data_IF_910592084940
#
_entry.id   IF_910592084940
#
_cell.length_a   1.000
_cell.length_b   1.000
_cell.length_c   1.000
_cell.angle_alpha   90.00
_cell.angle_beta   90.00
_cell.angle_gamma   90.00
#
_symmetry.space_group_name_H-M   'P 1'
#
loop_
_entity.id
_entity.type
_entity.pdbx_description
1 polymer ?
#
# COMPACT_ATOMS: atom_id res chain seq x y z
N UNK A 1 5.07 -14.08 3.91
CA UNK A 1 5.27 -13.20 4.41
C UNK A 1 3.97 -13.11 5.18
N UNK A 2 4.16 -12.65 6.36
CA UNK A 2 3.34 -13.65 7.64
C UNK A 2 1.87 -12.51 7.65
N UNK A 3 0.62 -12.42 7.18
CA UNK A 3 -0.37 -11.63 7.65
C UNK A 3 -0.78 -11.28 8.65
N UNK A 4 -1.03 -9.80 9.11
CA UNK A 4 -1.73 -9.65 10.11
C UNK A 4 -2.69 -10.27 10.72
N UNK A 5 -3.61 -9.87 11.78
CA UNK A 5 -5.00 -10.28 11.94
C UNK A 5 -6.38 -9.81 10.80
N UNK A 6 -6.23 -8.38 10.86
CA UNK A 6 -7.17 -7.67 10.18
C UNK A 6 -7.10 -8.09 8.95
N UNK A 7 -5.93 -8.57 8.21
CA UNK A 7 -5.65 -8.70 7.00
C UNK A 7 -5.92 -10.40 6.31
N UNK A 8 -6.25 -10.55 7.63
CA UNK A 8 -7.20 -12.04 6.93
C UNK A 8 -8.73 -12.15 7.16
N UNK A 9 -8.90 -11.06 8.31
CA UNK A 9 -10.88 -10.76 7.64
C UNK A 9 -11.01 -10.21 6.91
N UNK A 10 -9.84 -9.70 5.99
CA UNK A 10 -10.16 -8.50 5.01
C UNK A 10 -10.05 -9.60 3.36
N UNK A 11 -9.51 -10.58 3.88
CA UNK A 11 -9.44 -11.96 2.85
C UNK A 11 -10.82 -12.14 2.37
N UNK A 12 -10.52 -12.10 1.11
CA UNK A 12 -11.73 -12.54 -0.31
C UNK A 12 -12.55 -11.29 -0.30
N UNK A 13 -12.17 -10.25 0.62
CA UNK A 13 -13.29 -9.18 0.23
C UNK A 13 -12.92 -8.37 -1.08
N UNK A 14 -14.03 -7.91 -1.71
CA UNK A 14 -13.69 -7.71 -3.44
C UNK A 14 -12.71 -6.11 -3.54
N UNK A 15 -12.51 -5.78 -2.31
CA UNK A 15 -12.38 -4.40 -2.26
C UNK A 15 -10.80 -4.33 -1.70
N UNK A 16 -9.74 -5.27 -1.07
CA UNK A 16 -9.35 -5.70 -0.43
C UNK A 16 -8.07 -5.97 -1.56
N UNK A 17 -9.09 -7.73 -2.03
CA UNK A 17 -8.30 -8.16 -3.24
C UNK A 17 -7.50 -7.40 -4.27
N UNK A 18 -7.74 -6.18 -4.68
CA UNK A 18 -7.43 -5.77 -5.38
C UNK A 18 -5.61 -5.16 -5.31
N UNK A 19 -5.22 -5.32 -3.98
CA UNK A 19 -4.09 -5.24 -3.92
C UNK A 19 -3.33 -6.18 -4.55
N UNK A 20 -3.97 -7.23 -4.65
CA UNK A 20 -3.10 -8.27 -5.54
C UNK A 20 -3.01 -8.20 -6.93
N UNK A 21 -3.94 -7.33 -7.27
CA UNK A 21 -3.81 -6.69 -9.19
C UNK A 21 -1.81 -5.71 -8.93
N UNK A 22 -1.72 -5.47 -7.98
CA UNK A 22 -0.42 -4.52 -7.70
C UNK A 22 0.44 -5.76 -8.36
N UNK A 23 0.30 -7.32 -7.41
CA UNK A 23 1.76 -8.23 -7.54
C UNK A 23 1.40 -8.92 -8.42
N UNK A 24 0.74 -9.01 -9.32
CA UNK A 24 0.99 -9.67 -10.58
C UNK A 24 2.43 -9.53 -11.62
N UNK A 25 2.93 -10.54 -12.54
CA UNK A 25 4.11 -11.20 -13.07
C UNK A 25 4.29 -10.12 -13.97
N UNK A 26 5.50 -9.85 -14.25
CA UNK A 26 6.09 -8.48 -15.21
C UNK A 26 6.30 -9.51 -16.39
N UNK A 27 5.92 -9.29 -17.75
CA UNK A 27 6.19 -10.33 -18.55
C UNK A 27 7.29 -9.32 -19.40
N UNK A 28 7.34 -8.29 -19.17
CA UNK A 28 8.53 -6.95 -19.99
C UNK A 28 8.53 -5.65 -19.02
N UNK A 29 9.82 -6.67 -18.14
CA UNK A 29 10.34 -4.92 -17.08
C UNK A 29 11.54 -4.20 -17.53
N UNK A 30 11.63 -4.72 -19.13
CA UNK A 30 12.69 -3.96 -19.38
C UNK A 30 12.46 -1.83 -19.96
N UNK A 31 11.06 -1.41 -20.21
CA UNK A 31 10.71 -0.51 -20.31
C UNK A 31 10.54 0.09 -18.81
N UNK A 32 10.85 -0.15 -17.77
CA UNK A 32 10.87 0.06 -16.67
C UNK A 32 12.42 0.22 -16.02
N UNK A 33 12.98 -0.56 -16.21
CA UNK A 33 14.50 -0.87 -15.92
C UNK A 33 15.16 0.77 -15.68
N UNK A 34 14.98 1.92 -16.78
CA UNK A 34 15.42 3.06 -16.56
C UNK A 34 15.11 3.68 -15.65
N UNK A 35 14.15 4.02 -15.21
CA UNK A 35 13.65 4.52 -13.81
C UNK A 35 14.06 3.91 -12.36
N UNK A 36 14.82 2.66 -12.48
CA UNK A 36 15.01 2.00 -11.06
C UNK A 36 16.55 1.80 -11.55
N UNK A 37 17.65 2.81 -12.02
CA UNK A 37 19.15 2.37 -12.39
C UNK A 37 19.72 2.49 -10.77
N UNK A 38 19.02 3.66 -10.40
CA UNK A 38 20.06 4.09 -9.33
C UNK A 38 19.37 3.72 -8.07
N UNK A 39 18.53 2.23 -7.79
CA UNK A 39 17.86 1.63 -6.84
C UNK A 39 19.23 0.94 -6.93
N UNK A 40 19.68 0.11 -7.55
CA UNK A 40 20.96 -0.41 -8.14
C UNK A 40 22.07 -0.47 -6.43
N UNK A 41 22.06 0.71 -6.34
CA UNK A 41 22.61 0.73 -5.24
C UNK A 41 22.72 0.74 -3.93
N UNK A 42 21.52 0.41 -3.80
CA UNK A 42 20.44 -0.03 -2.03
C UNK A 42 20.25 -1.33 -2.26
N UNK A 43 20.75 -2.79 -3.43
CA UNK A 43 20.53 -3.90 -3.43
C UNK A 43 21.12 -4.41 -2.03
N UNK A 44 22.32 -3.93 -1.48
CA UNK A 44 22.74 -4.82 -0.36
C UNK A 44 22.21 -4.01 0.86
N UNK A 45 22.13 -2.86 0.98
CA UNK A 45 20.97 -2.27 1.98
C UNK A 45 19.67 -3.18 2.16
N UNK A 46 19.58 -3.06 0.77
CA UNK A 46 17.76 -3.34 0.88
C UNK A 46 17.76 -4.05 -0.01
N UNK A 47 17.68 -5.81 0.02
CA UNK A 47 17.75 -6.97 -0.70
C UNK A 47 15.81 -6.59 -1.51
N UNK A 48 15.88 -6.95 -2.88
CA UNK A 48 14.81 -7.16 -3.28
C UNK A 48 14.29 -5.44 -3.55
N UNK A 49 14.75 -4.72 -3.17
CA UNK A 49 14.44 -3.05 -3.54
C UNK A 49 14.33 -2.63 -5.27
N UNK A 50 15.39 -3.38 -5.86
CA UNK A 50 15.52 -3.27 -7.23
C UNK A 50 13.84 -3.40 -8.29
N UNK A 51 13.55 -4.93 -7.57
CA UNK A 51 12.26 -5.68 -7.91
C UNK A 51 11.43 -4.86 -8.07
N UNK A 52 11.33 -4.58 -6.27
CA UNK A 52 9.80 -3.74 -5.80
C UNK A 52 9.98 -2.69 -6.83
N UNK A 53 10.80 -1.75 -7.19
CA UNK A 53 10.89 -0.60 -7.89
C UNK A 53 10.17 -0.71 -9.70
N UNK A 54 10.80 -1.88 -9.96
CA UNK A 54 10.14 -2.11 -11.18
C UNK A 54 8.59 -2.33 -11.21
N UNK A 55 8.24 -3.29 -10.17
CA UNK A 55 6.73 -3.23 -9.60
C UNK A 55 6.02 -1.90 -9.54
N UNK A 56 6.64 -0.79 -8.82
CA UNK A 56 6.26 0.37 -8.50
C UNK A 56 5.96 1.12 -9.55
N UNK A 57 7.13 1.40 -10.32
CA UNK A 57 7.06 1.37 -11.94
C UNK A 57 6.37 1.53 -12.89
N UNK A 58 6.22 0.26 -12.78
CA UNK A 58 4.49 -0.64 -14.07
C UNK A 58 3.60 -0.31 -13.05
N UNK A 59 3.07 -0.07 -12.25
CA UNK A 59 2.08 0.09 -11.20
C UNK A 59 1.98 1.39 -11.65
N UNK A 60 2.33 2.60 -11.03
CA UNK A 60 2.15 3.90 -11.24
C UNK A 60 2.13 3.89 -13.14
N UNK A 61 2.24 3.79 -14.05
CA UNK A 61 2.60 4.43 -15.32
C UNK A 61 1.34 3.14 -16.25
N UNK A 62 0.78 2.18 -15.52
CA UNK A 62 -0.19 1.69 -16.34
C UNK A 62 -1.48 1.54 -14.82
N UNK A 63 -1.54 2.05 -14.18
CA UNK A 63 -2.57 2.25 -12.79
C UNK A 63 -3.75 2.19 -13.22
N UNK A 64 -4.36 2.88 -14.24
CA UNK A 64 -5.63 2.90 -14.80
C UNK A 64 -6.44 1.44 -15.61
N UNK A 65 -4.99 1.03 -15.94
CA UNK A 65 -5.26 -0.78 -16.32
C UNK A 65 -5.35 -1.61 -15.12
N UNK A 66 -4.76 -1.38 -14.34
CA UNK A 66 -4.50 -2.49 -13.20
C UNK A 66 -6.13 -2.23 -12.78
N UNK A 67 -6.68 -1.52 -11.98
CA UNK A 67 -7.46 -1.01 -11.38
C UNK A 67 -8.87 0.05 -11.97
N UNK A 68 -9.49 -0.93 -12.50
CA UNK A 68 -11.01 -0.41 -13.27
C UNK A 68 -11.50 0.83 -13.83
N UNK A 69 -12.09 1.38 -14.73
CA UNK A 69 -12.38 2.62 -14.72
C UNK A 69 -13.68 3.15 -13.73
N UNK A 70 -14.49 2.16 -13.24
CA UNK A 70 -15.72 2.55 -12.18
C UNK A 70 -14.82 2.99 -10.68
N UNK A 71 -13.72 3.54 -10.48
CA UNK A 71 -13.01 3.88 -9.81
C UNK A 71 -12.45 5.43 -9.86
N UNK A 72 -12.49 6.10 -9.52
CA UNK A 72 -11.76 7.76 -10.00
C UNK A 72 -10.71 7.77 -9.69
N UNK A 73 -9.25 8.76 -10.40
CA UNK A 73 -8.64 8.69 -10.38
C UNK A 73 -7.80 8.92 -9.10
N UNK A 74 -8.31 9.56 -7.68
CA UNK A 74 -7.50 9.79 -6.42
C UNK A 74 -7.87 7.96 -5.70
N UNK A 75 -8.93 7.87 -5.54
CA UNK A 75 -8.99 6.11 -5.16
C UNK A 75 -8.12 5.30 -5.95
N UNK A 76 -8.08 5.19 -7.22
CA UNK A 76 -6.64 4.49 -7.59
C UNK A 76 -5.08 4.74 -6.75
N UNK A 77 -5.42 5.89 -7.03
CA UNK A 77 -3.60 6.47 -6.55
C UNK A 77 -3.54 5.68 -4.97
N UNK A 78 -4.67 6.17 -4.26
CA UNK A 78 -4.81 5.56 -2.65
C UNK A 78 -5.03 4.04 -2.59
N UNK A 79 -4.81 3.50 -3.64
CA UNK A 79 -4.74 2.04 -3.20
C UNK A 79 -3.53 2.27 -3.77
N UNK A 80 -2.61 2.66 -4.80
CA UNK A 80 -1.46 2.09 -4.88
C UNK A 80 -0.52 2.75 -3.96
N UNK A 81 -0.81 4.24 -3.20
CA UNK A 81 -0.02 4.41 -2.20
C UNK A 81 0.18 3.35 -1.45
N UNK A 82 -1.37 2.69 -0.76
CA UNK A 82 -1.04 2.08 0.52
C UNK A 82 -0.48 0.36 0.43
N UNK A 83 -0.52 0.56 -1.23
CA UNK A 83 -0.04 -1.08 -1.57
C UNK A 83 1.95 -0.55 -1.35
N UNK A 84 2.18 0.12 -1.46
CA UNK A 84 3.37 0.41 -1.72
C UNK A 84 4.53 0.49 -0.23
N UNK A 85 3.39 1.55 0.09
CA UNK A 85 3.70 1.98 2.16
C UNK A 85 3.47 0.85 2.54
N UNK A 86 2.48 -0.39 2.77
CA UNK A 86 2.94 -1.36 3.16
C UNK A 86 3.51 -2.44 2.73
N UNK A 87 4.02 -2.41 1.38
CA UNK A 87 5.35 -3.36 0.88
C UNK A 87 6.22 -3.08 1.59
N UNK A 88 6.49 -1.65 1.67
CA UNK A 88 7.92 -0.99 2.76
C UNK A 88 7.82 -1.22 3.74
N UNK A 89 6.79 -1.17 4.18
CA UNK A 89 6.92 -1.62 6.08
C UNK A 89 7.08 -2.54 6.00
N UNK A 90 6.59 -4.06 5.05
CA UNK A 90 7.02 -5.03 5.81
C UNK A 90 8.18 -5.78 5.22
N UNK A 91 8.67 -4.98 4.22
CA UNK A 91 10.33 -5.43 4.01
C UNK A 91 11.16 -4.54 4.84
N UNK A 92 11.03 -3.22 5.56
CA UNK A 92 11.79 -3.37 7.14
C UNK A 92 11.65 -4.03 8.41
N UNK A 93 10.07 -4.59 8.61
CA UNK A 93 9.97 -5.59 9.18
C UNK A 93 10.49 -7.04 9.13
N UNK A 94 10.48 -7.76 8.01
CA UNK A 94 11.37 -8.54 7.87
C UNK A 94 12.29 -8.83 7.24
N UNK A 95 13.20 -7.91 6.59
CA UNK A 95 14.47 -8.53 5.93
C UNK A 95 15.12 -7.25 6.04
N UNK A 96 15.00 -6.34 5.68
CA UNK A 96 15.97 -4.77 6.14
C UNK A 96 16.41 -4.18 7.28
N UNK A 97 17.60 -4.83 7.71
CA UNK A 97 18.34 -4.66 8.58
C UNK A 97 18.18 -3.48 9.43
N UNK A 98 18.16 -2.19 8.57
CA UNK A 98 18.27 -1.01 8.70
C UNK A 98 16.98 0.30 9.51
N UNK A 99 16.31 -0.40 10.66
CA UNK A 99 15.31 0.18 11.20
C UNK A 99 15.65 1.45 11.57
N UNK A 100 14.58 2.53 11.11
CA UNK A 100 14.50 3.83 11.43
C UNK A 100 15.02 5.10 10.09
N UNK A 101 15.70 3.83 9.07
CA UNK A 101 15.98 4.42 7.61
C UNK A 101 14.85 4.18 6.76
N UNK A 102 13.28 4.00 7.33
CA UNK A 102 12.48 4.49 6.21
C UNK A 102 12.47 5.41 5.21
N UNK A 103 13.02 6.48 5.73
CA UNK A 103 12.67 7.88 4.63
C UNK A 103 13.68 7.71 3.18
N UNK A 104 14.90 6.81 3.61
CA UNK A 104 15.52 6.54 2.54
C UNK A 104 15.41 5.72 1.59
N UNK A 105 14.73 4.66 1.41
CA UNK A 105 13.81 3.69 0.70
C UNK A 105 12.53 4.61 0.01
N UNK A 106 11.82 5.40 0.89
CA UNK A 106 10.72 5.95 0.48
C UNK A 106 11.29 7.50 -0.21
N UNK A 107 12.62 7.68 0.27
CA UNK A 107 12.65 9.01 -0.91
C UNK A 107 13.44 8.91 -2.41
N UNK A 108 13.79 7.13 -2.75
CA UNK A 108 14.41 6.52 -3.49
C UNK A 108 12.89 6.53 -4.43
N UNK A 109 11.76 5.87 -3.96
CA UNK A 109 10.60 5.67 -4.67
C UNK A 109 9.77 6.95 -5.49
N UNK A 110 9.92 8.27 -4.43
CA UNK A 110 9.96 9.35 -4.56
C UNK A 110 11.17 10.04 -6.20
N UNK A 111 12.16 9.79 -6.01
CA UNK A 111 12.63 9.80 -7.32
C UNK A 111 12.32 9.46 -8.49
N UNK A 112 11.91 7.65 -8.26
CA UNK A 112 11.27 7.29 -9.43
C UNK A 112 10.05 7.75 -10.18
N UNK A 113 8.60 8.14 -9.35
CA UNK A 113 7.99 8.85 -9.27
C UNK A 113 8.40 10.08 -10.24
N UNK A 114 9.12 10.97 -9.89
CA UNK A 114 9.62 12.08 -10.57
C UNK A 114 10.18 11.66 -11.76
N UNK A 115 10.41 10.87 -12.09
CA UNK A 115 11.53 10.01 -13.22
C UNK A 115 10.37 10.14 -14.57
N UNK A 116 9.34 9.15 -14.02
CA UNK A 116 8.62 8.86 -14.79
C UNK A 116 7.40 9.99 -15.02
N UNK A 117 7.51 11.31 -14.33
CA UNK A 117 6.56 12.31 -14.26
C UNK A 117 7.44 13.39 -15.32
N UNK A 118 8.42 13.52 -15.02
CA UNK A 118 9.20 14.28 -16.48
C UNK A 118 9.20 13.58 -18.02
N UNK A 119 8.99 12.53 -17.76
CA UNK A 119 8.37 11.82 -19.09
C UNK A 119 7.32 11.45 -19.38
N UNK A 120 6.47 12.42 -18.74
CA UNK A 120 4.92 12.59 -19.27
C UNK A 120 4.26 10.82 -19.21
N UNK A 121 4.47 9.56 -18.64
CA UNK A 121 3.98 8.96 -18.28
C UNK A 121 3.86 8.46 -17.14
N UNK A 122 3.04 9.65 -16.59
CA UNK A 122 2.50 9.26 -15.08
C UNK A 122 0.75 9.74 -15.27
N UNK A 123 -0.34 8.74 -14.76
CA UNK A 123 -2.09 8.76 -14.70
C UNK A 123 -2.32 10.07 -13.84
N UNK A 124 -1.39 11.11 -13.77
CA UNK A 124 -1.87 12.09 -12.51
C UNK A 124 -2.01 11.73 -11.40
N UNK A 125 -1.43 10.17 -11.09
CA UNK A 125 -0.82 9.85 -9.61
C UNK A 125 0.21 10.06 -8.75
N UNK A 126 0.00 10.48 -7.58
CA UNK A 126 1.36 10.50 -7.02
C UNK A 126 1.99 10.20 -5.81
N UNK A 127 3.06 9.73 -5.84
CA UNK A 127 3.46 8.96 -4.41
C UNK A 127 3.22 9.87 -3.68
N UNK A 128 2.46 9.41 -2.53
CA UNK A 128 2.34 10.60 -1.34
C UNK A 128 3.54 10.32 -0.27
N UNK A 129 4.93 10.88 -0.24
CA UNK A 129 5.61 10.75 1.16
C UNK A 129 5.95 12.24 1.78
N UNK A 130 5.66 11.79 3.02
CA UNK A 130 6.08 13.23 4.10
C UNK A 130 7.07 12.20 4.98
N UNK A 131 8.10 13.77 4.93
CA UNK A 131 9.20 13.05 6.47
C UNK A 131 8.29 12.71 8.05
N UNK A 132 7.65 13.31 7.39
CA UNK A 132 6.93 13.86 8.72
C UNK A 132 5.47 12.28 9.46
N UNK A 133 6.06 11.62 8.44
CA UNK A 133 4.72 10.79 8.10
C UNK A 133 5.48 9.06 8.33
N UNK A 134 5.05 8.67 9.48
CA UNK A 134 5.79 7.02 9.87
C UNK A 134 5.10 5.87 8.74
N UNK A 135 5.67 5.18 8.80
CA UNK A 135 5.00 3.96 7.84
C UNK A 135 3.82 3.23 8.76
N UNK A 136 3.66 3.59 10.45
CA UNK A 136 2.99 2.81 10.96
C UNK A 136 1.62 4.23 10.76
N UNK A 137 1.72 5.04 10.76
CA UNK A 137 0.48 5.85 10.30
C UNK A 137 0.15 5.35 8.94
N UNK A 138 0.55 5.22 8.07
CA UNK A 138 0.66 4.46 6.50
C UNK A 138 -0.38 3.45 6.89
N UNK A 139 -0.40 2.66 7.82
CA UNK A 139 -0.73 1.74 8.41
C UNK A 139 -2.27 1.75 8.57
N UNK A 140 -1.97 2.66 9.76
CA UNK A 140 -3.13 3.01 10.52
C UNK A 140 -4.97 3.30 9.58
N UNK A 141 -4.05 4.56 8.60
CA UNK A 141 -4.84 4.63 7.52
C UNK A 141 -5.21 3.90 6.63
N UNK A 142 -4.41 3.02 5.92
CA UNK A 142 -4.67 1.73 5.05
C UNK A 142 -5.63 0.65 6.29
N UNK A 143 -5.79 0.56 7.35
CA UNK A 143 -6.27 -0.18 8.31
C UNK A 143 -7.49 0.53 8.21
N UNK A 144 -8.44 1.73 8.64
CA UNK A 144 -9.54 2.48 8.36
C UNK A 144 -9.80 2.78 7.06
N UNK A 145 -8.97 2.88 6.30
CA UNK A 145 -9.93 3.01 4.45
C UNK A 145 -10.10 1.50 3.99
N UNK A 146 -9.47 0.22 4.41
CA UNK A 146 -9.64 -1.18 3.87
C UNK A 146 -11.04 -1.30 4.90
N UNK A 147 -11.02 -1.01 6.15
CA UNK A 147 -12.86 -1.71 7.17
C UNK A 147 -13.79 -0.71 6.28
N UNK A 148 -13.12 0.68 6.03
CA UNK A 148 -14.71 1.72 5.06
C UNK A 148 -14.92 0.86 3.93
N UNK A 149 -14.25 0.36 3.12
CA UNK A 149 -14.30 -0.15 1.36
C UNK A 149 -15.09 -1.63 1.56
N UNK A 150 -14.47 -2.14 2.91
CA UNK A 150 -15.06 -3.64 2.54
C UNK A 150 -16.05 -3.94 3.32
N UNK A 151 -16.94 -2.70 4.09
CA UNK A 151 -17.65 -2.65 5.38
C UNK A 151 -18.87 -3.78 4.61
N UNK A 152 -19.52 -3.65 3.00
CA UNK A 152 -20.34 -4.54 2.49
C UNK A 152 -20.02 -5.91 2.78
N UNK A 153 -18.58 -6.10 2.05
CA UNK A 153 -18.65 -7.84 1.87
C UNK A 153 -18.17 -8.48 3.33
N UNK A 154 -17.91 -7.71 4.49
CA UNK A 154 -17.78 -8.14 5.70
C UNK A 154 -18.92 -8.36 6.59
N UNK A 155 -19.88 -7.74 6.74
CA UNK A 155 -20.98 -7.09 6.90
C UNK A 155 -21.66 -8.91 7.54
N UNK A 156 -22.49 -9.41 6.07
CA UNK A 156 -22.80 -10.81 6.12
C UNK A 156 -21.70 -11.71 6.43
N UNK A 157 -20.62 -11.96 6.67
CA UNK A 157 -19.62 -12.68 7.05
C UNK A 157 -19.77 -12.94 8.75
N UNK A 158 -19.85 -11.77 9.35
CA UNK A 158 -19.94 -11.44 10.71
C UNK A 158 -21.23 -12.13 11.39
N UNK A 159 -22.26 -12.03 10.83
CA UNK A 159 -23.88 -12.06 10.79
C UNK A 159 -24.11 -13.89 10.94
N UNK A 160 -23.57 -14.62 9.87
CA UNK A 160 -23.62 -16.02 9.73
C UNK A 160 -22.67 -16.82 10.52
N UNK A 161 -21.11 -16.02 11.17
CA UNK A 161 -20.10 -16.77 11.89
C UNK A 161 -19.95 -15.84 13.19
N UNK A 162 -20.35 -16.96 14.63
CA UNK A 162 -20.11 -16.42 15.74
C UNK A 162 -18.48 -16.54 15.89
N UNK A 163 -17.90 -17.27 15.42
CA UNK A 163 -16.62 -17.02 15.35
C UNK A 163 -15.48 -15.91 14.98
N UNK A 164 -16.44 -15.76 13.70
CA UNK A 164 -15.61 -14.66 13.20
C UNK A 164 -16.35 -13.15 13.40
N UNK A 165 -17.32 -13.32 14.43
CA UNK A 165 -18.33 -11.98 15.30
C UNK A 165 -16.89 -11.61 16.26
N UNK A 166 -16.46 -12.61 16.64
CA UNK A 166 -15.31 -12.72 18.03
C UNK A 166 -14.11 -11.88 17.13
N UNK A 167 -13.58 -12.19 16.12
CA UNK A 167 -12.29 -11.76 15.62
C UNK A 167 -12.32 -10.51 14.83
N UNK A 168 -13.53 -10.37 14.35
CA UNK A 168 -14.39 -8.61 14.07
C UNK A 168 -13.92 -7.92 14.98
N UNK A 169 -14.85 -8.47 16.00
CA UNK A 169 -14.92 -7.85 17.25
C UNK A 169 -13.67 -7.17 17.86
N UNK A 170 -12.40 -7.69 17.54
CA UNK A 170 -10.85 -7.04 18.11
C UNK A 170 -10.34 -6.55 16.89
N UNK A 171 -10.73 -6.45 15.87
CA UNK A 171 -10.78 -5.78 14.75
C UNK A 171 -10.97 -4.47 14.69
N UNK A 172 -12.37 -4.21 14.74
CA UNK A 172 -13.16 -3.31 15.14
C UNK A 172 -13.12 -2.43 15.99
N UNK A 173 -12.47 -2.91 17.37
CA UNK A 173 -11.92 -2.33 18.47
C UNK A 173 -10.67 -1.53 17.86
N UNK A 174 -9.80 -2.09 17.34
CA UNK A 174 -8.72 -1.23 16.56
C UNK A 174 -9.16 -0.38 16.02
N UNK A 175 -9.82 -0.56 14.89
CA UNK A 175 -10.31 0.47 14.37
C UNK A 175 -10.65 1.65 14.65
N UNK A 176 -11.44 1.26 15.80
CA UNK A 176 -12.33 2.12 16.49
C UNK A 176 -11.59 3.23 16.89
N UNK A 177 -10.34 2.54 17.89
CA UNK A 177 -8.98 3.97 18.44
C UNK A 177 -8.26 4.73 17.35
N UNK A 178 -8.23 4.00 16.31
CA UNK A 178 -7.71 4.97 15.39
C UNK A 178 -8.77 6.08 15.31
N UNK A 179 -9.80 5.77 14.35
CA UNK A 179 -10.93 6.66 14.61
C UNK A 179 -11.14 7.85 15.42
N UNK A 180 -11.23 7.43 17.09
CA UNK A 180 -11.65 8.24 17.46
C UNK A 180 -10.12 9.02 17.94
N UNK A 181 -9.29 8.63 17.79
CA UNK A 181 -7.68 9.43 17.67
C UNK A 181 -8.01 10.44 16.79
N UNK A 182 -8.19 10.02 15.09
CA UNK A 182 -8.15 11.27 14.27
C UNK A 182 -9.07 12.40 14.26
N UNK A 183 -10.68 11.55 14.98
CA UNK A 183 -11.82 12.33 15.26
C UNK A 183 -11.33 13.63 15.93
N UNK A 184 -10.39 13.33 17.50
CA UNK A 184 -10.20 14.27 18.20
C UNK A 184 -9.12 14.93 17.20
N UNK A 185 -8.09 14.85 16.54
CA UNK A 185 -7.10 15.61 16.01
C UNK A 185 -7.71 16.74 14.92
N UNK A 186 -9.04 15.91 14.66
CA UNK A 186 -9.57 16.42 13.44
C UNK A 186 -10.53 17.70 13.57
N UNK A 187 -11.19 17.16 14.43
CA UNK A 187 -13.07 18.11 15.18
C UNK A 187 -12.33 18.91 16.25
N UNK A 188 -11.11 19.25 16.48
CA UNK A 188 -11.03 20.46 17.31
C UNK A 188 -10.87 21.79 17.12
#
# INVERSE_FOLDING_TARGET
MKMDEGEKILKNSSKYELYDKFNQNMDNTSKYLTYCEHMKYYTETYPGILEICYIFARNLITLPEILNHDMDNDERCRYFNFWITDKVRKMFVTQWKDKGSEHIALTNFLQVESSIKRESKNNNCHFDYSSSVTLELWKEWKDLHDYIRNYNDIQPRITSDRHMCTIYSKYFDNIKKSHDKYKEECCN
#
